data_IF_548623261192
#
_entry.id   IF_548623261192
#
_cell.length_a   1.000
_cell.length_b   1.000
_cell.length_c   1.000
_cell.angle_alpha   90.00
_cell.angle_beta   90.00
_cell.angle_gamma   90.00
#
_symmetry.space_group_name_H-M   'P 1'
#
loop_
_entity.id
_entity.type
_entity.pdbx_description
1 polymer ?
#
# COMPACT_ATOMS: atom_id res chain seq x y z
N UNK A 1 42.72 73.96 25.89
CA UNK A 1 43.41 73.10 24.71
C UNK A 1 42.74 71.72 24.70
N UNK A 2 41.79 71.39 23.09
CA UNK A 2 41.24 70.67 23.12
C UNK A 2 41.38 69.77 22.31
N UNK A 3 41.00 68.57 22.87
CA UNK A 3 41.59 67.23 22.25
C UNK A 3 39.89 66.68 21.88
N UNK A 4 39.83 66.38 20.51
CA UNK A 4 38.86 65.89 19.75
C UNK A 4 39.21 64.44 19.73
N UNK A 5 38.31 63.78 20.92
CA UNK A 5 38.38 62.16 20.00
C UNK A 5 37.68 61.88 18.85
N UNK A 6 37.54 60.94 17.69
CA UNK A 6 37.07 60.29 16.75
C UNK A 6 36.77 58.68 17.13
N UNK A 7 35.44 58.71 16.97
CA UNK A 7 35.22 56.98 17.55
C UNK A 7 34.54 56.81 16.20
N UNK A 8 35.55 55.72 15.68
CA UNK A 8 35.20 54.93 14.01
C UNK A 8 34.11 54.11 14.29
N UNK A 9 33.03 53.79 14.08
CA UNK A 9 32.72 53.02 14.23
C UNK A 9 32.31 52.14 13.06
N UNK A 10 32.97 50.51 13.25
CA UNK A 10 33.12 49.44 12.32
C UNK A 10 31.49 48.92 12.17
N UNK A 11 30.94 48.92 11.06
CA UNK A 11 29.69 48.28 10.53
C UNK A 11 29.77 46.65 10.29
N UNK A 12 29.61 45.98 11.23
CA UNK A 12 29.76 44.39 10.63
C UNK A 12 28.12 44.20 9.87
N UNK A 13 28.23 43.96 8.50
CA UNK A 13 27.50 43.15 8.01
C UNK A 13 27.44 41.91 8.21
N UNK A 14 26.16 41.34 9.08
CA UNK A 14 26.06 39.96 8.86
C UNK A 14 25.80 39.31 7.52
N UNK A 15 26.31 38.86 6.30
CA UNK A 15 25.59 38.40 5.37
C UNK A 15 25.06 37.25 5.40
N UNK A 16 24.19 36.87 5.32
CA UNK A 16 23.00 35.81 5.41
C UNK A 16 23.54 34.79 4.30
N UNK A 17 24.24 34.52 3.93
CA UNK A 17 24.35 33.09 2.53
C UNK A 17 22.77 32.36 2.86
N UNK A 18 22.06 32.67 1.96
CA UNK A 18 21.12 31.58 1.45
C UNK A 18 21.42 30.77 0.54
N UNK A 19 21.91 29.44 0.82
CA UNK A 19 22.02 28.00 0.56
C UNK A 19 20.80 27.80 -0.04
N UNK A 20 20.46 27.57 -1.68
CA UNK A 20 19.71 27.21 -2.25
C UNK A 20 20.21 26.10 -2.56
N UNK A 21 19.52 24.75 -2.24
CA UNK A 21 19.44 23.64 -2.56
C UNK A 21 18.85 23.58 -3.88
N UNK A 22 19.46 23.34 -4.65
CA UNK A 22 19.00 22.86 -6.29
C UNK A 22 18.39 21.43 -5.64
N UNK A 23 17.07 21.09 -5.84
CA UNK A 23 16.89 19.78 -6.13
C UNK A 23 17.69 19.25 -7.43
N UNK A 24 18.49 18.95 -7.72
CA UNK A 24 19.01 17.81 -8.86
C UNK A 24 17.76 16.57 -9.15
N UNK A 25 17.15 16.87 -9.93
CA UNK A 25 16.09 16.10 -11.06
C UNK A 25 16.72 14.85 -11.11
N UNK A 26 16.29 13.86 -10.78
CA UNK A 26 16.67 12.85 -11.86
C UNK A 26 16.96 12.89 -13.05
N UNK A 27 17.95 12.12 -14.17
CA UNK A 27 17.71 12.41 -15.34
C UNK A 27 16.32 11.01 -16.09
N UNK A 28 15.77 11.92 -17.25
CA UNK A 28 14.53 11.10 -17.52
C UNK A 28 15.45 10.12 -18.97
N UNK A 29 15.80 9.44 -18.36
CA UNK A 29 16.58 7.80 -19.13
C UNK A 29 15.49 7.41 -20.47
N UNK A 30 14.08 7.32 -20.40
CA UNK A 30 13.30 6.58 -21.00
C UNK A 30 11.90 7.51 -21.31
N UNK A 31 11.40 8.42 -21.96
CA UNK A 31 10.49 9.24 -22.19
C UNK A 31 9.53 8.26 -23.23
N UNK A 32 8.08 7.81 -22.91
CA UNK A 32 7.29 7.61 -24.23
C UNK A 32 6.20 8.60 -23.94
N UNK A 33 5.50 8.72 -24.62
CA UNK A 33 3.54 8.91 -24.77
C UNK A 33 3.35 8.38 -23.65
N UNK A 34 3.90 6.76 -23.61
CA UNK A 34 2.79 5.96 -22.90
C UNK A 34 3.91 5.45 -21.40
N UNK A 35 4.63 6.14 -21.32
CA UNK A 35 5.47 5.13 -19.89
C UNK A 35 6.43 6.61 -19.66
N UNK A 36 6.74 7.38 -18.13
CA UNK A 36 8.35 7.73 -18.24
C UNK A 36 9.05 6.60 -16.99
N UNK A 37 10.37 6.36 -17.26
CA UNK A 37 11.12 5.95 -16.68
C UNK A 37 12.41 6.88 -15.59
N UNK A 38 12.74 6.79 -14.58
CA UNK A 38 13.88 7.72 -13.88
C UNK A 38 14.46 6.49 -13.04
N UNK A 39 15.72 7.38 -12.74
CA UNK A 39 16.66 5.89 -12.26
C UNK A 39 17.37 6.72 -11.24
N UNK A 40 17.71 6.34 -9.90
CA UNK A 40 19.27 6.63 -9.35
C UNK A 40 19.99 5.55 -9.32
N UNK A 41 21.18 6.01 -9.08
CA UNK A 41 22.08 4.97 -9.12
C UNK A 41 22.74 3.72 -10.44
N UNK A 42 22.92 2.97 -10.44
CA UNK A 42 23.28 2.60 -11.88
C UNK A 42 21.92 1.71 -12.51
N UNK A 43 21.82 2.61 -13.52
CA UNK A 43 21.20 2.29 -14.49
C UNK A 43 20.92 0.39 -15.55
N UNK A 44 22.19 0.10 -15.10
CA UNK A 44 22.29 -1.75 -15.94
C UNK A 44 22.15 -2.60 -15.12
N UNK A 45 20.97 -3.27 -14.89
CA UNK A 45 20.50 -4.42 -14.59
C UNK A 45 21.23 -5.18 -13.63
N UNK A 46 21.04 -5.66 -12.42
CA UNK A 46 21.92 -6.44 -11.84
C UNK A 46 21.34 -7.44 -10.89
N UNK A 47 21.72 -8.55 -11.33
CA UNK A 47 20.60 -9.67 -10.35
C UNK A 47 21.88 -9.95 -9.18
N UNK A 48 20.79 -9.85 -8.27
CA UNK A 48 20.88 -10.27 -6.41
C UNK A 48 20.26 -11.34 -6.31
N UNK A 49 20.53 -12.47 -5.08
CA UNK A 49 19.57 -13.34 -4.54
C UNK A 49 18.72 -12.38 -3.52
N UNK A 50 17.62 -12.76 -3.95
CA UNK A 50 16.08 -12.17 -3.07
C UNK A 50 15.69 -13.53 -2.04
N UNK A 51 15.03 -12.79 -1.19
CA UNK A 51 14.32 -13.19 -0.24
C UNK A 51 12.73 -13.23 -0.32
N UNK A 52 11.89 -14.19 -0.50
CA UNK A 52 10.68 -13.64 -0.71
C UNK A 52 9.69 -13.24 0.46
N UNK A 53 8.86 -11.87 0.14
CA UNK A 53 7.64 -11.21 1.15
C UNK A 53 6.84 -10.38 0.46
N UNK A 54 6.22 -10.08 1.22
CA UNK A 54 4.83 -8.69 1.02
C UNK A 54 5.59 -7.40 2.09
N UNK A 55 5.18 -6.44 1.21
CA UNK A 55 4.74 -5.05 2.43
C UNK A 55 3.73 -4.66 1.75
N UNK A 56 2.67 -4.54 3.34
CA UNK A 56 1.33 -3.89 2.99
C UNK A 56 0.86 -3.02 3.88
N UNK A 57 1.18 -1.15 3.09
CA UNK A 57 0.99 -0.38 3.86
C UNK A 57 -0.03 0.79 3.95
N UNK A 58 -0.28 1.11 4.94
CA UNK A 58 -1.57 1.65 5.02
C UNK A 58 -1.69 3.28 4.59
N UNK A 59 -0.03 3.75 4.07
CA UNK A 59 -0.43 5.21 3.44
C UNK A 59 -0.20 6.29 4.08
N UNK A 60 -0.21 7.47 3.98
CA UNK A 60 0.16 8.87 4.55
C UNK A 60 1.57 8.93 4.43
N UNK A 61 2.14 9.15 5.54
CA UNK A 61 3.87 8.36 5.56
C UNK A 61 4.54 7.60 5.38
N UNK A 62 4.86 6.99 4.43
CA UNK A 62 5.65 5.57 4.00
C UNK A 62 6.44 4.89 5.62
N UNK A 63 6.42 3.96 5.92
CA UNK A 63 7.72 3.41 6.91
C UNK A 63 8.76 2.91 6.56
N UNK A 64 10.00 3.89 7.29
CA UNK A 64 11.23 3.32 6.71
C UNK A 64 11.43 1.88 6.91
N UNK A 65 11.40 1.65 8.18
CA UNK A 65 11.58 0.29 8.83
C UNK A 65 10.93 -0.73 7.96
N UNK A 66 10.10 -0.53 7.02
CA UNK A 66 9.09 -1.93 6.29
C UNK A 66 10.10 -1.38 4.62
N UNK A 67 10.32 -0.48 4.05
CA UNK A 67 11.13 -0.51 3.21
C UNK A 67 13.25 -0.99 3.52
N UNK A 68 13.33 -0.71 4.39
CA UNK A 68 14.66 -1.23 4.81
C UNK A 68 14.55 -2.75 4.90
N UNK A 69 13.63 -3.29 5.42
CA UNK A 69 13.52 -4.78 5.59
C UNK A 69 12.89 -5.38 4.01
N UNK A 70 12.28 -4.34 2.75
CA UNK A 70 12.88 -4.76 1.78
C UNK A 70 13.93 -4.67 0.95
N UNK A 71 14.64 -3.65 1.43
CA UNK A 71 15.83 -3.57 0.72
C UNK A 71 16.79 -4.89 1.02
N UNK A 72 16.96 -5.19 1.95
CA UNK A 72 17.41 -6.38 3.08
C UNK A 72 17.03 -7.42 2.18
N UNK A 73 16.06 -7.87 1.57
CA UNK A 73 15.49 -8.93 1.29
C UNK A 73 15.42 -8.68 -0.47
N UNK A 74 15.57 -7.90 -1.01
CA UNK A 74 16.54 -7.74 -2.21
C UNK A 74 17.66 -8.13 -2.47
N UNK A 75 18.75 -8.32 -1.74
CA UNK A 75 20.29 -8.75 -1.62
C UNK A 75 20.91 -7.44 -1.60
N UNK A 76 20.36 -5.91 -1.85
CA UNK A 76 20.85 -4.73 -1.92
C UNK A 76 20.98 -4.63 -3.89
N UNK A 77 19.63 -5.23 -4.79
CA UNK A 77 19.17 -5.31 -5.94
C UNK A 77 19.24 -3.89 -6.39
N UNK A 78 18.12 -3.90 -7.46
CA UNK A 78 17.33 -3.22 -8.09
C UNK A 78 16.14 -3.02 -7.89
N UNK A 79 15.81 -1.82 -6.56
CA UNK A 79 14.53 -1.46 -6.10
C UNK A 79 13.56 -0.82 -7.40
N UNK A 80 12.44 -1.06 -7.77
CA UNK A 80 11.95 -0.65 -8.60
C UNK A 80 10.81 -0.68 -8.14
N UNK A 81 10.04 0.85 -8.14
CA UNK A 81 9.07 1.56 -7.69
C UNK A 81 8.00 1.74 -9.33
N UNK A 82 6.47 1.45 -9.40
CA UNK A 82 5.86 1.28 -10.51
C UNK A 82 4.82 2.48 -9.44
N UNK A 83 3.69 3.25 -10.92
CA UNK A 83 2.65 4.03 -10.50
C UNK A 83 1.83 4.37 -11.97
N UNK A 84 1.19 5.25 -11.82
CA UNK A 84 -0.34 5.28 -13.27
C UNK A 84 0.58 7.42 -13.10
N UNK A 85 0.34 7.51 -12.32
CA UNK A 85 0.54 9.23 -12.14
C UNK A 85 1.85 9.86 -11.02
N UNK A 86 2.27 10.49 -10.77
CA UNK A 86 3.06 11.16 -9.80
C UNK A 86 4.69 11.62 -10.24
N UNK A 87 5.18 11.51 -9.48
CA UNK A 87 6.68 11.77 -9.63
C UNK A 87 7.18 10.56 -9.38
N UNK A 88 8.81 10.38 -9.55
CA UNK A 88 9.86 9.28 -9.07
C UNK A 88 10.44 9.75 -7.50
N UNK A 89 9.56 11.05 -6.77
CA UNK A 89 10.19 11.08 -5.49
C UNK A 89 10.64 10.00 -4.86
N UNK A 90 10.21 9.12 -5.14
CA UNK A 90 10.62 7.90 -4.19
C UNK A 90 12.10 7.29 -4.05
N UNK A 91 12.92 7.16 -5.54
CA UNK A 91 14.21 7.45 -6.08
C UNK A 91 15.44 7.91 -4.95
N UNK A 92 15.55 9.19 -4.84
CA UNK A 92 16.44 9.96 -4.03
C UNK A 92 16.45 9.47 -2.73
N UNK A 93 15.09 9.47 -2.00
CA UNK A 93 14.87 8.72 -1.46
C UNK A 93 15.40 7.64 -0.54
N UNK A 94 15.31 6.68 -1.65
CA UNK A 94 16.06 4.88 -1.39
C UNK A 94 16.81 5.18 -1.83
N UNK A 95 17.34 5.60 -2.55
CA UNK A 95 19.09 5.75 -3.32
C UNK A 95 19.93 6.52 -1.54
N UNK A 96 19.66 7.34 -1.75
CA UNK A 96 20.49 8.29 -0.77
C UNK A 96 20.45 8.63 0.58
N UNK A 97 18.62 8.55 1.21
CA UNK A 97 18.45 8.43 2.66
C UNK A 97 18.66 6.95 3.25
N UNK A 98 18.01 5.71 3.09
CA UNK A 98 17.81 4.74 2.82
C UNK A 98 19.05 4.13 2.80
N UNK A 99 19.76 4.12 1.11
CA UNK A 99 20.79 3.34 0.94
C UNK A 99 20.63 1.54 1.13
N UNK A 100 21.81 1.12 0.49
CA UNK A 100 21.91 0.05 0.15
C UNK A 100 21.51 -1.02 -0.92
N UNK A 101 20.59 -0.35 -2.27
CA UNK A 101 20.57 -0.61 -2.97
C UNK A 101 21.08 -0.39 -4.05
N UNK A 102 21.40 -1.11 -5.69
CA UNK A 102 22.08 -0.98 -6.69
C UNK A 102 21.41 0.05 -7.65
N UNK A 103 20.73 -0.05 -7.73
CA UNK A 103 19.14 0.89 -7.93
C UNK A 103 18.39 1.78 -7.45
N UNK A 104 17.21 3.04 -7.58
CA UNK A 104 16.23 3.20 -6.94
C UNK A 104 15.55 3.37 -7.92
N UNK A 105 14.13 2.90 -8.79
CA UNK A 105 14.03 3.08 -10.37
C UNK A 105 12.86 3.37 -9.99
N UNK A 106 11.86 4.24 -10.79
CA UNK A 106 10.78 4.35 -11.07
C UNK A 106 10.03 4.52 -12.44
N UNK A 107 9.18 3.99 -12.41
CA UNK A 107 8.17 3.67 -13.68
C UNK A 107 7.16 4.44 -14.07
N UNK A 108 6.42 5.33 -14.66
CA UNK A 108 5.27 5.49 -14.26
C UNK A 108 4.44 5.26 -15.54
N UNK A 109 3.79 4.22 -15.52
CA UNK A 109 3.08 3.63 -16.59
C UNK A 109 1.17 4.86 -16.98
N UNK A 110 1.55 5.51 -18.03
CA UNK A 110 0.51 6.56 -18.45
C UNK A 110 -0.40 5.92 -19.01
N UNK A 111 -0.16 4.84 -20.01
CA UNK A 111 -1.67 4.28 -20.97
C UNK A 111 -1.20 2.76 -20.77
N UNK A 112 -2.09 2.05 -21.34
CA UNK A 112 -2.50 0.75 -21.62
C UNK A 112 -1.22 -0.05 -22.41
N UNK A 113 -0.84 0.96 -23.34
CA UNK A 113 0.46 0.85 -24.05
C UNK A 113 2.06 0.88 -23.51
N UNK A 114 1.75 1.52 -22.56
CA UNK A 114 3.19 1.22 -22.02
C UNK A 114 3.03 0.09 -20.73
N UNK A 115 2.17 -0.12 -20.62
CA UNK A 115 2.01 -2.14 -19.64
C UNK A 115 2.40 -3.11 -20.69
N UNK A 116 2.05 -2.98 -22.02
CA UNK A 116 2.38 -4.09 -22.98
C UNK A 116 3.97 -3.28 -23.98
N UNK A 117 4.65 -2.21 -23.02
CA UNK A 117 5.99 -1.97 -23.75
C UNK A 117 7.22 -3.01 -23.02
N UNK A 118 7.94 -3.72 -23.74
CA UNK A 118 9.21 -4.35 -23.64
C UNK A 118 10.25 -3.90 -22.45
N UNK A 119 10.37 -2.39 -22.80
CA UNK A 119 11.45 -2.13 -21.66
C UNK A 119 10.69 -2.13 -20.52
N UNK A 120 9.21 -1.70 -20.27
CA UNK A 120 8.79 -1.57 -18.53
C UNK A 120 8.64 -3.15 -18.32
N UNK A 121 8.33 -3.82 -18.91
CA UNK A 121 8.63 -5.34 -18.79
C UNK A 121 9.62 -6.07 -18.18
N UNK A 122 10.69 -5.47 -18.94
CA UNK A 122 11.83 -5.91 -18.54
C UNK A 122 12.47 -5.50 -17.27
N UNK A 123 12.78 -4.06 -17.37
CA UNK A 123 12.22 -3.39 -15.86
C UNK A 123 11.95 -4.14 -14.61
N UNK A 124 10.46 -4.15 -14.67
CA UNK A 124 9.81 -4.98 -13.72
C UNK A 124 10.17 -6.53 -13.29
N UNK A 125 10.42 -7.47 -14.21
CA UNK A 125 10.68 -8.66 -13.76
C UNK A 125 11.75 -8.87 -13.61
N UNK A 126 12.88 -7.54 -14.30
CA UNK A 126 14.39 -7.98 -13.55
C UNK A 126 14.78 -7.15 -12.31
N UNK A 127 13.66 -6.54 -11.31
CA UNK A 127 13.57 -5.85 -10.36
C UNK A 127 13.82 -7.11 -8.73
N UNK A 128 14.98 -6.78 -8.30
CA UNK A 128 15.06 -6.99 -6.92
C UNK A 128 13.98 -6.98 -5.82
N UNK A 129 13.65 -5.38 -6.12
CA UNK A 129 11.99 -5.55 -4.97
C UNK A 129 11.45 -4.78 -5.74
N UNK A 130 9.76 -4.92 -5.68
CA UNK A 130 8.65 -4.14 -6.32
C UNK A 130 8.41 -3.47 -5.74
N UNK A 131 7.32 -2.31 -6.00
CA UNK A 131 6.95 -1.52 -5.13
C UNK A 131 5.84 -0.71 -5.76
N UNK A 132 4.59 -0.77 -5.06
CA UNK A 132 3.35 -0.24 -5.90
C UNK A 132 3.21 1.06 -4.58
N UNK A 133 3.39 2.13 -6.05
CA UNK A 133 3.15 3.74 -5.03
C UNK A 133 1.64 3.91 -4.79
N UNK A 134 1.62 4.98 -3.74
CA UNK A 134 0.74 5.50 -3.51
C UNK A 134 -0.33 6.13 -4.71
N UNK A 135 -1.69 6.49 -5.55
CA UNK A 135 -1.75 6.98 -6.23
C UNK A 135 -3.69 6.43 -6.33
N UNK A 136 -4.36 6.38 -7.37
CA UNK A 136 -5.60 5.85 -7.89
C UNK A 136 -5.11 5.23 -8.48
N UNK A 137 -5.78 3.65 -6.79
CA UNK A 137 -6.09 2.52 -7.30
C UNK A 137 -6.96 1.99 -8.57
N UNK A 138 -7.66 2.90 -9.07
CA UNK A 138 -8.54 2.84 -10.37
C UNK A 138 -7.72 2.86 -11.82
N UNK A 139 -6.91 3.58 -11.82
CA UNK A 139 -5.74 3.62 -12.79
C UNK A 139 -4.78 2.16 -12.87
N UNK A 140 -4.78 2.19 -11.77
CA UNK A 140 -3.75 0.28 -11.59
C UNK A 140 -4.58 -0.64 -11.95
N UNK A 141 -5.87 -0.65 -11.79
CA UNK A 141 -6.83 -1.70 -12.41
C UNK A 141 -7.12 -1.83 -13.71
N UNK A 142 -7.58 -0.63 -14.16
CA UNK A 142 -7.75 -0.17 -15.89
C UNK A 142 -6.65 -0.32 -16.64
N UNK A 143 -5.51 0.37 -16.40
CA UNK A 143 -4.26 0.40 -16.92
C UNK A 143 -3.71 -0.88 -16.84
N UNK A 144 -3.48 -2.00 -15.64
CA UNK A 144 -2.72 -3.20 -15.73
C UNK A 144 -3.17 -4.85 -15.73
N UNK A 145 -4.35 -4.56 -15.42
CA UNK A 145 -5.13 -5.89 -14.91
C UNK A 145 -5.38 -6.26 -17.27
N UNK A 146 -5.03 -7.62 -16.81
CA UNK A 146 -4.90 -8.43 -18.16
C UNK A 146 -3.79 -7.81 -19.18
N UNK A 147 -2.54 -7.09 -18.58
CA UNK A 147 -1.82 -7.08 -19.32
C UNK A 147 -0.58 -7.71 -19.27
N UNK A 148 0.77 -7.33 -19.72
CA UNK A 148 2.47 -8.04 -19.16
C UNK A 148 2.56 -7.13 -17.91
N UNK A 149 2.22 -6.15 -17.50
CA UNK A 149 2.68 -5.28 -16.22
C UNK A 149 1.96 -6.47 -15.30
N UNK A 150 0.86 -6.80 -15.67
CA UNK A 150 0.01 -7.90 -14.22
C UNK A 150 1.29 -9.22 -14.07
N UNK A 151 1.11 -9.90 -15.43
CA UNK A 151 2.27 -11.19 -15.66
C UNK A 151 3.36 -10.78 -14.54
N UNK A 152 3.99 -9.83 -15.50
CA UNK A 152 5.93 -9.27 -14.36
C UNK A 152 5.71 -9.13 -13.01
N UNK A 153 4.11 -8.21 -12.44
CA UNK A 153 4.14 -8.45 -10.85
C UNK A 153 4.36 -9.54 -10.45
N UNK A 154 3.36 -10.47 -10.76
CA UNK A 154 2.96 -11.92 -10.25
C UNK A 154 4.48 -12.93 -11.00
N UNK A 155 5.41 -12.38 -11.32
CA UNK A 155 6.29 -13.01 -12.06
C UNK A 155 7.56 -12.60 -11.09
N UNK A 156 7.77 -11.27 -10.67
CA UNK A 156 8.65 -11.20 -9.67
C UNK A 156 8.59 -11.56 -7.98
N UNK A 157 7.15 -11.76 -7.99
CA UNK A 157 6.62 -12.71 -6.96
C UNK A 157 7.04 -13.95 -6.71
N UNK A 158 6.65 -14.42 -7.91
CA UNK A 158 7.21 -15.70 -8.26
C UNK A 158 8.49 -16.05 -7.79
N UNK A 159 9.68 -15.32 -8.22
CA UNK A 159 11.21 -15.58 -8.38
C UNK A 159 11.59 -15.17 -6.94
N UNK A 160 10.73 -14.86 -6.57
CA UNK A 160 11.14 -15.20 -4.61
C UNK A 160 11.58 -13.58 -4.33
N UNK A 161 11.24 -11.94 -5.10
CA UNK A 161 11.80 -10.93 -4.55
C UNK A 161 10.50 -10.43 -3.92
N UNK A 162 10.75 -9.36 -3.27
CA UNK A 162 9.82 -8.73 -2.06
C UNK A 162 8.81 -8.03 -2.73
N UNK A 163 7.66 -7.78 -2.55
CA UNK A 163 6.58 -7.10 -4.01
C UNK A 163 5.90 -6.32 -2.39
N UNK A 164 5.50 -5.32 -2.73
CA UNK A 164 4.90 -4.05 -1.67
C UNK A 164 3.84 -3.34 -2.22
N UNK A 165 3.06 -2.40 -1.41
CA UNK A 165 1.96 -1.54 -1.60
C UNK A 165 1.87 -0.42 -0.34
N UNK A 166 1.71 0.69 -0.90
CA UNK A 166 1.19 1.66 0.17
C UNK A 166 -0.13 2.43 -0.71
N UNK A 167 -1.22 2.47 -0.23
CA UNK A 167 -1.83 3.08 -0.46
C UNK A 167 -2.92 2.55 -1.14
N UNK A 168 -3.03 3.52 -2.44
CA UNK A 168 -3.68 2.38 -3.70
C UNK A 168 -2.67 1.14 -3.94
N UNK A 169 -1.55 1.26 -3.80
CA UNK A 169 -0.75 0.31 -4.28
C UNK A 169 -1.15 -0.90 -3.63
N UNK A 170 -1.45 -0.65 -1.85
CA UNK A 170 -1.69 -1.64 -0.65
C UNK A 170 -3.54 -2.27 -1.60
N UNK A 171 -4.38 -1.38 -1.94
CA UNK A 171 -5.44 -1.55 -2.12
C UNK A 171 -5.96 -2.50 -3.61
N UNK A 172 -4.51 -2.98 -4.10
CA UNK A 172 -4.38 -3.74 -5.15
C UNK A 172 -3.75 -5.00 -5.11
N UNK A 173 -3.04 -5.02 -4.07
CA UNK A 173 -2.56 -6.42 -3.51
C UNK A 173 -2.87 -7.47 -3.39
N UNK A 174 -4.26 -7.82 -3.08
CA UNK A 174 -5.64 -8.45 -2.88
C UNK A 174 -5.82 -9.53 -3.58
N UNK A 175 -6.60 -10.46 -3.61
CA UNK A 175 -7.17 -11.29 -4.62
C UNK A 175 -8.14 -10.25 -5.09
N UNK A 176 -8.60 -9.78 -3.65
CA UNK A 176 -10.55 -8.86 -4.17
C UNK A 176 -9.22 -7.49 -3.95
N UNK A 177 -10.22 -6.24 -5.05
CA UNK A 177 -9.74 -5.24 -5.17
C UNK A 177 -10.98 -3.62 -4.60
N UNK A 178 -10.98 -3.36 -3.66
CA UNK A 178 -12.09 -1.85 -4.05
C UNK A 178 -11.32 -0.98 -5.36
N UNK A 179 -11.74 -1.00 -6.48
CA UNK A 179 -11.25 -0.46 -7.30
C UNK A 179 -11.71 0.96 -7.12
N UNK A 180 -12.67 1.46 -6.54
CA UNK A 180 -12.86 2.95 -6.27
C UNK A 180 -13.63 3.63 -8.12
N UNK A 181 -13.24 3.22 -8.95
CA UNK A 181 -13.65 3.71 -10.41
C UNK A 181 -14.79 4.58 -10.42
N UNK A 182 -15.84 4.72 -9.33
CA UNK A 182 -16.85 5.83 -9.25
C UNK A 182 -16.65 6.72 -8.17
N UNK A 183 -15.48 6.60 -7.75
CA UNK A 183 -14.79 7.64 -6.29
C UNK A 183 -14.74 6.66 -5.01
N UNK A 184 -14.45 6.96 -3.89
CA UNK A 184 -14.26 6.74 -2.82
C UNK A 184 -15.14 6.72 -2.26
N UNK A 185 -16.08 5.73 -0.94
CA UNK A 185 -17.00 5.59 -0.35
C UNK A 185 -16.86 5.48 0.99
N UNK A 186 -17.46 6.11 1.82
CA UNK A 186 -17.70 6.43 3.27
C UNK A 186 -17.88 4.91 4.12
N UNK A 187 -17.76 4.49 5.05
CA UNK A 187 -18.40 3.26 5.68
C UNK A 187 -20.01 3.65 5.74
N UNK A 188 -20.73 4.66 6.56
CA UNK A 188 -22.22 5.11 6.67
C UNK A 188 -22.72 4.99 5.54
N UNK A 189 -22.32 4.74 4.49
CA UNK A 189 -22.98 5.19 2.98
C UNK A 189 -22.35 3.45 2.29
N UNK A 190 -21.54 2.89 2.38
CA UNK A 190 -21.68 1.34 2.11
C UNK A 190 -22.83 0.42 2.66
N UNK A 191 -22.12 0.25 4.15
CA UNK A 191 -23.50 0.17 5.18
C UNK A 191 -25.06 0.06 4.96
N UNK A 192 -25.40 1.34 4.73
CA UNK A 192 -26.86 1.64 4.07
C UNK A 192 -27.22 0.81 2.63
N UNK A 193 -26.15 0.76 1.88
CA UNK A 193 -26.32 0.03 1.03
C UNK A 193 -25.03 -0.70 -0.12
N UNK A 194 -25.17 -1.98 0.43
CA UNK A 194 -24.18 -2.57 -0.17
C UNK A 194 -23.72 -2.27 -2.08
N UNK A 195 -25.00 -2.25 -2.80
CA UNK A 195 -24.87 -2.09 -3.86
C UNK A 195 -24.96 -0.99 -4.49
N UNK A 196 -24.88 -0.18 -3.71
CA UNK A 196 -24.76 1.23 -4.36
C UNK A 196 -23.19 1.23 -5.40
N UNK A 197 -23.52 2.02 -6.48
CA UNK A 197 -22.47 1.98 -7.50
C UNK A 197 -21.03 2.43 -7.16
N UNK A 198 -20.41 3.43 -6.12
CA UNK A 198 -19.29 3.04 -5.79
C UNK A 198 -18.73 1.99 -4.47
N UNK A 199 -19.59 1.00 -4.08
CA UNK A 199 -19.08 -0.25 -3.95
C UNK A 199 -18.41 -0.64 -5.44
N UNK A 200 -17.35 -0.65 -5.77
CA UNK A 200 -17.38 -0.73 -7.11
C UNK A 200 -15.79 -1.93 -6.57
N UNK A 201 -16.15 -3.38 -6.55
CA UNK A 201 -15.37 -4.45 -6.30
C UNK A 201 -14.50 -5.01 -7.57
N UNK A 202 -13.29 -5.94 -7.70
CA UNK A 202 -13.08 -6.20 -8.95
C UNK A 202 -12.31 -7.52 -8.40
N UNK A 203 -12.44 -8.66 -8.69
CA UNK A 203 -11.62 -9.98 -8.21
C UNK A 203 -10.30 -10.27 -9.72
N UNK A 204 -9.50 -10.86 -9.65
CA UNK A 204 -8.85 -11.66 -10.44
C UNK A 204 -7.63 -10.88 -11.36
N UNK A 205 -7.34 -9.65 -10.25
CA UNK A 205 -6.04 -8.92 -10.40
C UNK A 205 -4.77 -9.40 -10.16
N UNK A 206 -4.52 -9.41 -9.24
CA UNK A 206 -3.23 -10.10 -8.72
C UNK A 206 -3.59 -11.24 -7.69
N UNK A 207 -2.54 -12.45 -7.77
CA UNK A 207 -2.53 -13.98 -7.02
C UNK A 207 -1.21 -13.49 -6.27
N UNK A 208 -1.35 -13.47 -5.11
CA UNK A 208 0.19 -13.08 -4.41
C UNK A 208 -0.23 -14.09 -3.10
N UNK A 209 0.92 -14.57 -2.99
CA UNK A 209 0.94 -15.54 -1.15
C UNK A 209 -0.12 -15.09 -0.37
N UNK A 210 -0.03 -16.07 0.28
CA UNK A 210 -0.99 -15.39 2.07
C UNK A 210 -2.13 -14.55 1.62
N UNK A 211 -2.64 -14.00 0.28
CA UNK A 211 -3.78 -13.12 0.03
C UNK A 211 -5.06 -13.40 -0.73
N UNK A 212 -4.66 -14.99 -1.16
CA UNK A 212 -6.36 -15.87 -1.36
C UNK A 212 -6.61 -15.33 -0.41
N UNK A 213 -8.22 -15.19 -0.99
CA UNK A 213 -9.83 -14.78 -0.87
C UNK A 213 -9.99 -13.34 0.39
N UNK A 214 -8.24 -12.51 0.27
CA UNK A 214 -8.41 -11.70 1.04
C UNK A 214 -8.54 -10.08 0.33
N UNK A 215 -9.10 -8.88 0.42
CA UNK A 215 -9.49 -7.45 0.54
C UNK A 215 -8.65 -6.66 0.98
N UNK A 216 -7.81 -6.13 0.84
CA UNK A 216 -6.71 -4.83 1.62
C UNK A 216 -7.57 -3.67 1.53
N UNK A 217 -7.81 -2.72 2.87
CA UNK A 217 -7.77 -1.54 3.03
C UNK A 217 -6.76 -0.48 3.62
N UNK A 218 -6.92 0.79 3.49
CA UNK A 218 -5.51 1.35 3.44
C UNK A 218 -6.34 2.91 4.25
N UNK A 219 -5.89 3.70 4.77
CA UNK A 219 -5.71 4.70 5.85
C UNK A 219 -6.81 4.65 6.50
N UNK A 220 -6.99 2.95 7.50
CA UNK A 220 -7.97 2.74 7.66
C UNK A 220 -9.19 3.34 9.21
N UNK A 221 -7.97 3.21 9.80
CA UNK A 221 -8.75 4.26 11.20
C UNK A 221 -9.41 5.72 10.95
N UNK A 222 -7.94 6.08 10.33
CA UNK A 222 -8.10 7.47 10.07
C UNK A 222 -9.11 8.43 8.88
N UNK A 223 -9.30 7.12 8.06
CA UNK A 223 -10.71 7.74 7.48
C UNK A 223 -11.64 6.98 7.39
N UNK A 224 -12.24 6.02 8.51
CA UNK A 224 -13.31 5.56 9.46
C UNK A 224 -13.73 4.36 8.29
N UNK A 225 -12.83 3.68 8.16
CA UNK A 225 -13.04 2.17 7.09
C UNK A 225 -13.78 0.88 7.32
N UNK A 226 -13.98 1.17 8.69
CA UNK A 226 -14.53 -0.63 8.91
C UNK A 226 -15.79 -1.00 8.51
N UNK A 227 -16.45 0.02 8.14
CA UNK A 227 -17.68 -0.62 7.84
C UNK A 227 -18.09 -0.86 6.36
N UNK A 228 -16.84 0.43 5.46
CA UNK A 228 -16.79 -0.45 4.23
C UNK A 228 -15.94 -1.44 4.22
N UNK A 229 -15.01 -1.75 4.85
CA UNK A 229 -14.70 -3.37 4.54
C UNK A 229 -15.53 -4.32 4.97
N UNK A 230 -16.31 -4.05 6.05
CA UNK A 230 -17.60 -5.10 6.29
C UNK A 230 -18.32 -5.14 5.04
N UNK A 231 -18.66 -4.10 4.66
CA UNK A 231 -19.33 -4.16 3.03
C UNK A 231 -18.64 -5.02 2.28
N UNK A 232 -17.26 -4.46 2.42
CA UNK A 232 -17.10 -5.31 0.66
C UNK A 232 -17.02 -6.70 1.13
N UNK A 233 -16.84 -6.95 2.48
CA UNK A 233 -16.58 -8.54 2.92
C UNK A 233 -17.88 -9.43 2.73
N UNK A 234 -18.67 -8.71 3.26
CA UNK A 234 -20.51 -9.45 2.65
C UNK A 234 -20.48 -9.23 1.36
N UNK A 235 -20.43 -8.37 0.56
CA UNK A 235 -19.96 -8.36 -1.50
C UNK A 235 -19.70 -9.75 -1.58
N UNK A 236 -18.43 -9.78 -1.57
CA UNK A 236 -17.45 -10.73 -1.91
C UNK A 236 -18.08 -12.54 -1.78
N UNK A 237 -18.72 -12.35 -0.31
CA UNK A 237 -19.19 -13.61 -0.12
C UNK A 237 -20.79 -13.53 -0.73
N UNK A 238 -21.49 -12.97 -0.60
CA UNK A 238 -22.75 -12.74 -1.68
C UNK A 238 -22.95 -12.83 -2.88
N UNK A 239 -22.26 -12.36 -3.28
CA UNK A 239 -21.45 -12.61 -4.68
C UNK A 239 -21.43 -13.73 -5.72
N UNK A 240 -20.63 -14.60 -4.16
CA UNK A 240 -20.48 -15.85 -4.64
C UNK A 240 -18.84 -15.89 -5.31
N UNK A 241 -17.95 -14.88 -4.58
CA UNK A 241 -16.64 -14.89 -5.47
C UNK A 241 -15.73 -15.45 -4.23
N UNK A 242 -16.33 -15.94 -2.83
CA UNK A 242 -15.70 -17.02 -2.11
C UNK A 242 -16.78 -17.20 -1.26
N UNK A 243 -16.28 -18.34 -0.72
CA UNK A 243 -17.42 -19.39 0.17
C UNK A 243 -17.12 -18.28 1.68
N UNK A 244 -15.80 -18.05 2.38
CA UNK A 244 -15.31 -16.87 2.74
C UNK A 244 -14.46 -16.01 2.85
N UNK A 245 -14.54 -14.92 3.26
CA UNK A 245 -14.08 -13.98 2.84
C UNK A 245 -13.25 -13.20 4.05
N UNK A 246 -12.01 -12.77 3.57
CA UNK A 246 -10.72 -12.38 4.45
C UNK A 246 -10.45 -10.62 4.44
N UNK A 247 -10.12 -9.99 5.28
CA UNK A 247 -10.00 -8.32 5.17
C UNK A 247 -8.85 -7.59 5.92
N UNK A 248 -7.67 -6.88 5.38
CA UNK A 248 -6.69 -6.41 6.34
C UNK A 248 -6.80 -5.31 5.99
N UNK A 249 -7.31 -4.38 7.35
CA UNK A 249 -7.38 -2.50 6.75
C UNK A 249 -6.32 -2.29 7.82
N UNK A 250 -5.26 -1.82 6.91
CA UNK A 250 -4.07 -0.98 7.58
C UNK A 250 -4.07 0.47 7.77
N UNK A 251 -3.77 0.73 8.86
CA UNK A 251 -3.88 2.57 9.57
C UNK A 251 -2.64 3.31 8.71
N UNK A 252 -2.72 4.73 8.99
CA UNK A 252 -1.67 5.24 8.18
C UNK A 252 -0.55 5.32 9.26
N UNK A 253 0.54 5.37 8.73
CA UNK A 253 2.08 5.61 8.73
C UNK A 253 2.13 4.06 9.95
N UNK A 254 1.38 2.90 8.90
CA UNK A 254 1.28 1.63 9.45
C UNK A 254 1.66 0.54 8.46
N UNK A 255 2.68 -0.37 8.22
CA UNK A 255 3.09 -1.34 7.68
C UNK A 255 2.73 -2.95 8.10
N UNK A 256 2.50 -3.89 7.47
CA UNK A 256 2.71 -5.22 7.92
C UNK A 256 3.92 -5.71 6.83
N UNK A 257 5.14 -6.50 7.65
CA UNK A 257 5.80 -6.56 6.45
C UNK A 257 5.92 -8.44 6.45
N UNK A 258 5.36 -9.19 5.51
CA UNK A 258 5.43 -10.73 5.92
C UNK A 258 6.17 -11.04 4.74
N UNK A 259 6.80 -12.39 5.96
CA UNK A 259 7.63 -13.37 5.29
C UNK A 259 7.51 -14.46 4.79
N UNK A 260 8.48 -14.77 3.81
CA UNK A 260 8.26 -16.45 2.72
C UNK A 260 7.32 -17.16 3.80
N UNK A 261 7.33 -17.68 5.14
CA UNK A 261 6.33 -18.47 6.10
C UNK A 261 4.70 -17.76 5.94
N UNK A 262 4.49 -16.65 5.79
CA UNK A 262 3.15 -15.92 5.61
C UNK A 262 3.17 -15.22 7.17
N UNK A 263 3.96 -15.38 8.09
CA UNK A 263 4.14 -14.37 9.33
C UNK A 263 4.45 -12.74 8.84
N UNK A 264 3.44 -12.11 9.23
CA UNK A 264 3.15 -11.01 9.18
C UNK A 264 3.57 -9.91 10.70
N UNK A 265 4.66 -9.21 10.22
CA UNK A 265 4.91 -8.66 11.44
C UNK A 265 4.57 -6.98 11.33
N UNK A 266 4.01 -6.09 12.65
CA UNK A 266 3.38 -4.94 12.47
C UNK A 266 4.91 -3.84 12.29
N UNK A 267 4.71 -3.10 11.67
CA UNK A 267 5.53 -2.18 11.67
C UNK A 267 5.11 -0.35 11.42
N UNK A 268 5.83 0.65 12.37
CA UNK A 268 5.21 2.35 12.38
C UNK A 268 4.56 1.85 13.65
N UNK A 269 3.21 2.74 13.57
CA UNK A 269 2.90 3.93 14.78
C UNK A 269 1.40 3.32 14.71
N UNK A 270 0.23 2.71 13.95
CA UNK A 270 -1.01 2.41 13.93
C UNK A 270 -1.43 1.06 13.88
N UNK A 271 -2.56 0.95 14.48
CA UNK A 271 -3.29 -0.63 14.37
C UNK A 271 -3.61 -1.22 13.24
N UNK A 272 -3.53 -2.36 12.84
CA UNK A 272 -3.74 -3.36 11.96
C UNK A 272 -5.17 -4.24 12.41
N UNK A 273 -6.07 -4.42 11.46
CA UNK A 273 -7.45 -5.27 11.95
C UNK A 273 -7.08 -6.21 10.62
N UNK A 274 -7.48 -7.24 11.39
CA UNK A 274 -7.70 -8.75 10.02
C UNK A 274 -9.45 -9.10 10.36
N UNK A 275 -9.90 -9.19 9.54
CA UNK A 275 -11.29 -9.44 9.50
C UNK A 275 -11.76 -10.64 9.22
N UNK A 276 -12.66 -11.71 9.56
CA UNK A 276 -12.75 -13.13 8.69
C UNK A 276 -14.62 -13.07 8.53
N UNK A 277 -15.00 -13.63 7.50
CA UNK A 277 -16.33 -13.57 7.31
C UNK A 277 -16.74 -15.03 8.04
N UNK A 278 -18.04 -15.23 9.18
CA UNK A 278 -18.44 -16.42 9.53
C UNK A 278 -19.15 -17.00 8.08
N UNK A 279 -19.82 -16.82 7.32
CA UNK A 279 -20.43 -17.14 6.04
C UNK A 279 -21.68 -16.08 5.08
N UNK A 280 -22.36 -16.43 4.60
CA UNK A 280 -23.01 -15.55 4.28
C UNK A 280 -23.36 -14.89 5.00
N UNK A 281 -23.95 -13.18 4.17
CA UNK A 281 -24.50 -11.98 5.20
C UNK A 281 -26.19 -12.33 5.48
N UNK A 282 -26.92 -12.34 6.58
CA UNK A 282 -28.13 -12.50 6.37
C UNK A 282 -29.00 -11.57 5.76
N UNK A 283 -28.52 -10.22 5.77
CA UNK A 283 -29.09 -9.12 4.89
C UNK A 283 -28.20 -8.80 3.87
N UNK A 284 -27.75 -8.88 2.42
CA UNK A 284 -27.04 -8.21 1.78
C UNK A 284 -27.66 -7.81 0.48
N UNK A 285 -28.35 -6.85 -0.02
CA UNK A 285 -29.50 -6.18 -0.94
C UNK A 285 -29.31 -5.17 -1.43
N UNK A 286 -29.52 -4.48 -2.76
CA UNK A 286 -30.03 -3.56 -3.01
C UNK A 286 -30.51 -2.42 -2.54
N UNK A 287 -30.16 -1.63 -2.32
CA UNK A 287 -30.85 -0.54 -1.83
C UNK A 287 -32.01 -0.67 -0.38
N UNK A 288 -30.96 -1.52 0.29
CA UNK A 288 -31.56 -2.39 1.82
C UNK A 288 -29.96 -2.15 2.44
N UNK A 289 -30.48 -1.75 4.03
CA UNK A 289 -29.06 -1.64 4.88
C UNK A 289 -28.39 -3.09 5.11
N UNK A 290 -27.16 -3.00 5.30
CA UNK A 290 -26.71 -4.67 5.49
C UNK A 290 -27.43 -4.97 7.02
N UNK A 291 -27.25 -6.13 7.14
CA UNK A 291 -27.19 -6.92 8.32
C UNK A 291 -26.35 -8.36 8.09
N UNK A 292 -25.05 -7.79 8.54
CA UNK A 292 -23.99 -9.33 9.00
C UNK A 292 -23.43 -9.27 10.42
N UNK A 293 -23.79 -10.72 11.09
CA UNK A 293 -22.86 -11.06 12.30
C UNK A 293 -22.27 -11.55 12.29
N UNK A 294 -21.04 -11.06 13.20
CA UNK A 294 -20.42 -12.14 13.99
C UNK A 294 -19.10 -12.32 13.02
N UNK A 295 -18.70 -11.40 12.49
CA UNK A 295 -16.91 -11.53 12.11
C UNK A 295 -16.28 -11.25 12.89
N UNK A 296 -15.04 -12.42 12.79
CA UNK A 296 -14.11 -12.32 13.59
C UNK A 296 -12.98 -11.05 13.70
N UNK A 297 -12.58 -10.60 14.16
CA UNK A 297 -11.67 -9.53 14.23
C UNK A 297 -10.73 -9.98 15.04
N UNK A 298 -9.23 -9.48 14.51
CA UNK A 298 -8.24 -9.27 15.44
C UNK A 298 -7.30 -8.06 15.14
N UNK A 299 -6.97 -7.44 16.09
CA UNK A 299 -6.34 -6.05 16.04
C UNK A 299 -5.04 -6.43 16.87
N UNK A 300 -4.00 -5.68 15.80
CA UNK A 300 -2.55 -5.72 16.57
C UNK A 300 -2.43 -4.28 16.24
N UNK A 301 -1.83 -3.54 17.19
CA UNK A 301 -1.36 -2.55 17.89
C UNK A 301 -0.10 -2.05 17.99
N UNK A 302 0.73 -2.53 18.79
CA UNK A 302 2.02 -2.81 19.12
C UNK A 302 2.98 -3.26 17.98
N UNK A 303 3.80 -2.31 17.77
CA UNK A 303 5.33 -2.53 16.77
C UNK A 303 6.07 -3.48 16.57
N UNK A 304 5.96 -4.42 16.38
CA UNK A 304 6.75 -6.30 15.97
C UNK A 304 5.90 -7.30 16.50
N UNK A 305 4.82 -6.82 16.75
CA UNK A 305 3.86 -7.72 17.12
C UNK A 305 3.23 -8.58 15.48
N UNK A 306 3.03 -9.48 15.64
CA UNK A 306 2.67 -10.72 14.58
C UNK A 306 1.42 -11.39 14.67
N UNK A 307 1.07 -11.71 13.24
CA UNK A 307 -0.23 -11.93 12.90
C UNK A 307 0.23 -13.56 11.65
N UNK A 308 -0.08 -14.68 12.03
CA UNK A 308 0.18 -15.38 10.54
C UNK A 308 -1.38 -15.64 10.08
N UNK A 309 -0.69 -15.20 8.59
CA UNK A 309 -1.88 -14.67 7.54
C UNK A 309 -2.33 -16.93 7.14
N UNK A 310 -1.23 -17.72 6.78
CA UNK A 310 -1.80 -18.84 6.49
C UNK A 310 -3.15 -19.61 7.90
N UNK A 311 -2.55 -19.33 8.57
CA UNK A 311 -3.31 -19.81 9.88
C UNK A 311 -4.81 -19.05 9.99
N UNK A 312 -4.41 -17.45 10.23
CA UNK A 312 -5.04 -16.31 10.02
C UNK A 312 -5.43 -16.61 11.46
N UNK A 313 -4.20 -16.47 12.06
CA UNK A 313 -4.36 -16.39 13.52
C UNK A 313 -3.15 -15.75 14.19
N UNK A 314 -3.77 -15.17 15.52
CA UNK A 314 -2.13 -14.51 16.42
C UNK A 314 -2.76 -14.91 17.68
N UNK A 315 -1.25 -14.92 19.05
CA UNK A 315 -1.60 -15.22 20.34
C UNK A 315 -1.23 -13.70 20.71
N UNK A 316 -0.75 -12.75 19.84
CA UNK A 316 -0.91 -11.24 20.19
C UNK A 316 -2.19 -10.51 19.93
N UNK A 317 -2.14 -9.08 20.69
CA UNK A 317 -3.35 -8.12 19.99
C UNK A 317 -4.42 -8.51 20.75
N UNK A 318 -5.82 -7.99 20.54
CA UNK A 318 -6.74 -8.37 20.57
C UNK A 318 -7.96 -8.83 19.92
N UNK A 319 -8.67 -10.00 20.17
CA UNK A 319 -9.39 -10.48 19.32
C UNK A 319 -10.98 -10.12 19.93
N UNK A 320 -11.83 -9.93 18.86
CA UNK A 320 -13.14 -9.79 19.11
C UNK A 320 -14.35 -9.90 17.77
N UNK A 321 -15.07 -9.66 18.16
CA UNK A 321 -16.65 -9.62 16.97
C UNK A 321 -16.88 -8.58 17.02
N UNK A 322 -17.03 -8.23 15.18
CA UNK A 322 -17.76 -6.66 14.53
C UNK A 322 -19.29 -8.03 14.56
N UNK A 323 -20.17 -7.16 13.98
CA UNK A 323 -21.92 -7.36 13.65
C UNK A 323 -22.58 -5.74 12.99
N UNK A 324 -22.74 -5.78 11.69
CA UNK A 324 -23.69 -4.87 11.19
C UNK A 324 -25.56 -5.41 11.35
N UNK A 325 -25.78 -4.27 12.10
CA UNK A 325 -27.10 -4.32 12.08
C UNK A 325 -27.72 -3.39 10.76
N UNK A 326 -28.75 -4.05 10.36
CA UNK A 326 -29.46 -2.70 9.83
C UNK A 326 -28.70 -1.33 9.07
N UNK A 327 -27.46 -1.67 9.31
CA UNK A 327 -26.43 -0.46 8.66
C UNK A 327 -25.40 -0.29 9.52
N UNK A 328 -26.25 -0.43 10.96
CA UNK A 328 -25.04 0.04 11.95
C UNK A 328 -24.45 -0.72 12.40
N UNK A 329 -22.89 -0.58 12.85
CA UNK A 329 -21.89 -1.56 13.48
C UNK A 329 -22.04 -1.63 14.97
N UNK A 330 -21.60 -3.03 15.38
CA UNK A 330 -21.52 -3.03 16.89
C UNK A 330 -20.32 -3.48 17.31
N UNK A 331 -19.68 -3.72 18.14
CA UNK A 331 -18.43 -4.79 18.84
C UNK A 331 -19.26 -5.77 20.14
N UNK A 332 -18.31 -6.66 20.30
CA UNK A 332 -17.94 -7.11 21.77
C UNK A 332 -16.68 -6.82 22.40
N UNK A 333 -16.07 -5.51 21.68
CA UNK A 333 -15.06 -4.81 23.01
C UNK A 333 -15.66 -4.04 23.62
N UNK A 334 -14.68 -4.10 24.73
CA UNK A 334 -15.88 -3.73 26.24
C UNK A 334 -15.67 -1.99 25.71
N UNK A 335 -16.15 -1.86 26.05
CA UNK A 335 -17.06 0.01 25.89
C UNK A 335 -17.71 -0.07 24.78
N UNK A 336 -17.91 -0.89 23.75
CA UNK A 336 -18.83 -1.13 22.31
C UNK A 336 -17.67 -0.32 21.47
N UNK A 337 -16.38 -0.06 21.33
CA UNK A 337 -15.65 0.45 20.46
C UNK A 337 -15.43 -0.38 19.17
N UNK A 338 -15.40 0.30 17.77
CA UNK A 338 -15.29 -0.14 16.49
C UNK A 338 -13.84 -0.46 16.02
N UNK A 339 -12.85 0.74 16.80
CA UNK A 339 -11.82 -0.09 16.34
C UNK A 339 -10.87 -0.04 17.48
#
# INVERSE_FOLDING_TARGET
MNGKSHMIGVLLALGVLVASTAVVQAPVLANSNTYEYYVEGNAEDVTKPTQPGLVLMGGSTDVDSAFLWMIERSGGGDFVVIRAAGTEAYNPWIYYDLGGVDSAETIIILKPEGAQDPFVIDKIRNAEALFIAGGNQWDYARLWKGTLVEEAIQYVTAKGAPVGGTSAGLAVLGEFSFTAEKGTIVSKNALKNPYQPRVALENDFLHLPYLGSVITDSHFVARDRMGRLVTFLARIVNDGWAGQARGIGINERTALVVDGAGIATLHGEGPVYFLQTPGLPEVCEKSTPLTYRDLAVYRLSEPGAQFDLAEWSSDEGTAYTLSAEEGVLSSTQAGGGIY
#
